data_IF_841090880310
#
_entry.id   IF_841090880310
#
_cell.length_a   1.000
_cell.length_b   1.000
_cell.length_c   1.000
_cell.angle_alpha   90.00
_cell.angle_beta   90.00
_cell.angle_gamma   90.00
#
_symmetry.space_group_name_H-M   'P 1'
#
loop_
_entity.id
_entity.type
_entity.pdbx_description
1 polymer ?
#
# COMPACT_ATOMS: atom_id res chain seq x y z
N UNK A 1 28.26 11.40 -24.41
CA UNK A 1 28.03 12.15 -23.05
C UNK A 1 27.09 13.41 -22.77
N UNK A 2 25.99 13.27 -24.12
CA UNK A 2 25.80 14.47 -24.86
C UNK A 2 24.08 14.66 -24.92
N UNK A 3 23.59 13.37 -25.17
CA UNK A 3 22.28 12.68 -25.51
C UNK A 3 21.37 12.05 -24.59
N UNK A 4 21.41 11.99 -23.37
CA UNK A 4 20.72 11.07 -22.57
C UNK A 4 20.00 12.55 -21.58
N UNK A 5 20.88 13.63 -21.70
CA UNK A 5 20.58 14.74 -20.76
C UNK A 5 19.30 15.46 -21.28
N UNK A 6 18.68 15.15 -22.84
CA UNK A 6 17.97 15.77 -23.01
C UNK A 6 16.38 15.73 -22.66
N UNK A 7 15.95 14.19 -22.34
CA UNK A 7 14.54 14.24 -22.03
C UNK A 7 14.30 14.06 -20.93
N UNK A 8 15.29 14.45 -19.92
CA UNK A 8 14.77 14.59 -18.42
C UNK A 8 14.65 16.00 -18.28
N UNK A 9 14.83 16.92 -19.56
CA UNK A 9 14.09 18.41 -19.01
C UNK A 9 13.02 19.13 -19.78
N UNK A 10 12.54 17.98 -20.66
CA UNK A 10 11.44 18.53 -21.24
C UNK A 10 9.66 18.13 -20.59
N UNK A 11 10.04 17.40 -19.14
CA UNK A 11 8.82 16.91 -18.43
C UNK A 11 8.49 18.48 -17.60
N UNK A 12 9.26 19.18 -17.36
CA UNK A 12 9.42 20.49 -16.46
C UNK A 12 8.41 21.62 -17.04
N UNK A 13 7.50 21.35 -18.44
CA UNK A 13 7.10 22.74 -18.97
C UNK A 13 5.74 22.77 -19.53
N UNK A 14 4.28 23.22 -18.56
CA UNK A 14 3.38 24.02 -18.97
C UNK A 14 1.86 22.78 -19.34
N UNK A 15 1.62 22.08 -18.04
CA UNK A 15 0.22 21.56 -18.07
C UNK A 15 -0.31 21.75 -16.77
N UNK A 16 -0.54 22.83 -16.06
CA UNK A 16 -1.27 23.12 -14.96
C UNK A 16 -3.01 22.18 -15.01
N UNK A 17 -3.07 20.84 -14.89
CA UNK A 17 -4.00 19.97 -14.65
C UNK A 17 -4.64 20.21 -13.28
N UNK A 18 -5.80 21.84 -13.68
CA UNK A 18 -6.96 22.25 -12.87
C UNK A 18 -7.26 20.91 -12.29
N UNK A 19 -7.54 20.57 -10.79
CA UNK A 19 -8.44 19.89 -10.71
C UNK A 19 -8.92 21.12 -9.84
N UNK A 20 -10.35 20.15 -10.53
CA UNK A 20 -11.37 20.78 -10.30
C UNK A 20 -11.83 20.83 -8.74
N UNK A 21 -11.55 22.07 -7.71
CA UNK A 21 -11.97 22.34 -6.12
C UNK A 21 -13.85 22.45 -6.38
N UNK A 22 -14.21 21.85 -7.16
CA UNK A 22 -15.73 21.67 -6.22
C UNK A 22 -15.59 21.11 -5.60
N UNK A 23 -16.72 21.89 -4.33
CA UNK A 23 -17.19 20.97 -3.17
C UNK A 23 -18.13 20.74 -3.43
N UNK A 24 -18.01 19.37 -3.44
CA UNK A 24 -18.78 18.42 -3.33
C UNK A 24 -20.58 18.91 -2.41
N UNK A 25 -21.09 18.92 -2.87
CA UNK A 25 -23.20 19.52 -2.19
C UNK A 25 -22.79 18.35 -1.44
N UNK A 26 -23.31 17.94 0.07
CA UNK A 26 -23.49 17.27 1.19
C UNK A 26 -24.55 15.98 0.58
N UNK A 27 -25.21 16.44 -0.77
CA UNK A 27 -26.41 15.44 -1.19
C UNK A 27 -25.46 14.60 -2.40
N UNK A 28 -24.46 15.39 -3.03
CA UNK A 28 -23.75 14.42 -4.07
C UNK A 28 -22.76 13.66 -3.40
N UNK A 29 -22.04 13.87 -2.37
CA UNK A 29 -21.11 13.33 -1.75
C UNK A 29 -21.78 11.77 -1.12
N UNK A 30 -22.68 11.74 -0.53
CA UNK A 30 -24.06 10.85 -0.38
C UNK A 30 -23.61 10.32 -1.40
N UNK A 31 -24.89 10.41 -2.70
CA UNK A 31 -24.85 9.53 -4.12
C UNK A 31 -23.69 9.08 -4.50
N UNK A 32 -22.23 9.37 -4.52
CA UNK A 32 -21.35 8.87 -4.98
C UNK A 32 -20.72 7.63 -3.62
N UNK A 33 -20.70 7.79 -2.43
CA UNK A 33 -20.32 6.86 -1.56
C UNK A 33 -21.22 5.43 -1.58
N UNK A 34 -22.79 5.69 -1.34
CA UNK A 34 -23.64 5.22 -2.06
C UNK A 34 -23.36 3.95 -3.46
N UNK A 35 -23.27 4.78 -4.71
CA UNK A 35 -23.11 4.11 -5.64
C UNK A 35 -21.23 3.11 -5.47
N UNK A 36 -20.30 3.55 -5.29
CA UNK A 36 -19.16 2.42 -4.90
C UNK A 36 -19.39 1.55 -4.34
N UNK A 37 -20.14 2.27 -2.78
CA UNK A 37 -20.20 0.77 -1.85
C UNK A 37 -21.48 -0.30 -2.14
N UNK A 38 -22.32 -0.18 -3.05
CA UNK A 38 -23.24 -1.06 -3.72
C UNK A 38 -22.15 -1.53 -4.81
N UNK A 39 -21.72 -1.18 -5.70
CA UNK A 39 -20.87 -2.21 -6.48
C UNK A 39 -19.73 -2.75 -5.76
N UNK A 40 -19.27 -1.77 -4.57
CA UNK A 40 -18.57 -3.19 -4.24
C UNK A 40 -19.25 -3.99 -3.36
N UNK A 41 -20.19 -4.11 -3.01
CA UNK A 41 -20.60 -5.22 -2.42
C UNK A 41 -21.69 -6.35 -3.18
N UNK A 42 -21.94 -5.55 -4.46
CA UNK A 42 -22.61 -6.57 -5.12
C UNK A 42 -21.57 -8.03 -5.79
N UNK A 43 -19.91 -7.00 -6.31
CA UNK A 43 -19.25 -7.89 -6.77
C UNK A 43 -18.52 -8.43 -5.19
N UNK A 44 -18.51 -8.43 -4.14
CA UNK A 44 -18.60 -9.43 -2.74
C UNK A 44 -19.41 -10.27 -3.20
N UNK A 45 -20.73 -10.08 -3.44
CA UNK A 45 -21.72 -11.02 -2.88
C UNK A 45 -21.54 -11.93 -4.15
N UNK A 46 -21.61 -11.52 -5.44
CA UNK A 46 -21.01 -12.87 -6.64
C UNK A 46 -19.74 -13.14 -6.44
N UNK A 47 -18.47 -13.13 -5.47
CA UNK A 47 -18.13 -13.60 -5.32
C UNK A 47 -17.97 -14.69 -4.20
N UNK A 48 -18.41 -14.22 -3.00
CA UNK A 48 -18.94 -15.11 -2.08
C UNK A 48 -20.05 -16.30 -2.48
N UNK A 49 -20.56 -15.88 -3.87
CA UNK A 49 -21.40 -17.09 -4.03
C UNK A 49 -20.58 -18.33 -4.69
N UNK A 50 -19.43 -17.89 -5.31
CA UNK A 50 -18.58 -18.95 -5.27
C UNK A 50 -17.25 -19.48 -4.54
N UNK A 51 -17.89 -19.29 -3.33
CA UNK A 51 -16.63 -19.29 -2.23
C UNK A 51 -15.62 -18.26 -2.15
N UNK A 52 -15.24 -17.37 -2.79
CA UNK A 52 -14.18 -16.64 -3.57
C UNK A 52 -14.28 -15.21 -2.49
N UNK A 53 -13.25 -14.55 -2.04
CA UNK A 53 -13.08 -13.52 -1.71
C UNK A 53 -13.11 -12.56 -2.86
N UNK A 54 -13.15 -10.93 -2.53
CA UNK A 54 -13.27 -10.09 -3.36
C UNK A 54 -12.09 -9.90 -3.70
N UNK A 55 -12.13 -9.85 -5.32
CA UNK A 55 -10.78 -8.83 -5.59
C UNK A 55 -9.76 -7.34 -5.26
N UNK A 56 -9.02 -7.57 -5.07
CA UNK A 56 -8.30 -6.26 -4.73
C UNK A 56 -8.77 -4.42 -5.40
N UNK A 57 -9.09 -3.88 -4.35
CA UNK A 57 -9.15 -2.69 -5.15
C UNK A 57 -8.45 -2.09 -6.77
N UNK A 58 -8.92 -2.08 -7.55
CA UNK A 58 -7.92 -1.02 -8.31
C UNK A 58 -8.19 -0.05 -8.20
N UNK A 59 -7.39 0.98 -9.25
CA UNK A 59 -6.60 2.63 -8.69
C UNK A 59 -8.19 3.50 -8.53
N UNK A 60 -9.34 3.24 -9.58
CA UNK A 60 -10.23 4.13 -9.03
C UNK A 60 -10.93 4.15 -7.58
N UNK A 61 -11.24 2.76 -7.62
CA UNK A 61 -11.90 2.31 -6.11
C UNK A 61 -10.63 2.74 -5.40
N UNK A 62 -9.60 2.47 -5.13
CA UNK A 62 -8.83 3.20 -4.03
C UNK A 62 -8.96 4.77 -4.48
N UNK A 63 -9.32 5.48 -5.12
CA UNK A 63 -9.04 7.03 -5.37
C UNK A 63 -11.33 7.62 -4.64
N UNK A 64 -12.11 6.48 -5.07
CA UNK A 64 -13.51 6.77 -4.77
C UNK A 64 -13.27 6.42 -3.33
N UNK A 65 -12.51 5.19 -2.77
CA UNK A 65 -12.19 5.19 -1.64
C UNK A 65 -11.50 6.36 -0.42
N UNK A 66 -11.00 6.93 -1.39
CA UNK A 66 -10.15 7.89 -0.96
C UNK A 66 -10.61 9.41 -0.24
N UNK A 67 -11.87 9.55 -0.93
CA UNK A 67 -12.97 10.81 -1.29
C UNK A 67 -13.69 10.05 0.00
N UNK A 68 -14.08 8.64 0.02
CA UNK A 68 -14.78 8.42 1.26
C UNK A 68 -13.81 8.94 2.50
N UNK A 69 -12.67 8.77 2.64
CA UNK A 69 -11.52 8.88 3.58
C UNK A 69 -11.81 10.63 4.45
N UNK A 70 -11.86 11.28 3.20
CA UNK A 70 -11.90 12.78 3.65
C UNK A 70 -13.03 13.21 4.13
N UNK A 71 -14.49 12.39 4.21
CA UNK A 71 -15.90 12.48 3.82
C UNK A 71 -16.25 11.17 4.04
N UNK A 72 -16.25 10.88 5.57
CA UNK A 72 -17.40 9.15 5.94
C UNK A 72 -18.34 9.70 6.01
N UNK A 73 -19.18 8.53 5.28
CA UNK A 73 -20.44 8.68 5.79
C UNK A 73 -20.92 7.79 7.11
N UNK A 74 -21.76 8.30 7.83
CA UNK A 74 -22.19 8.20 8.98
C UNK A 74 -22.28 6.51 9.33
N UNK A 75 -21.61 5.55 10.06
CA UNK A 75 -21.88 4.46 9.86
C UNK A 75 -20.92 3.14 9.23
N UNK A 76 -20.09 4.12 8.13
CA UNK A 76 -19.31 3.22 6.99
C UNK A 76 -18.08 3.45 7.59
N UNK A 77 -17.34 3.85 8.45
CA UNK A 77 -16.44 4.85 8.95
C UNK A 77 -15.39 3.64 8.70
N UNK A 78 -15.75 2.76 9.93
CA UNK A 78 -15.05 1.05 10.11
C UNK A 78 -14.59 0.49 8.33
N UNK A 79 -16.02 0.34 7.48
CA UNK A 79 -15.77 -0.10 6.64
C UNK A 79 -15.02 0.03 5.22
N UNK A 80 -14.58 1.99 5.33
CA UNK A 80 -13.90 2.56 4.33
C UNK A 80 -12.51 2.29 4.84
N UNK A 81 -12.01 2.14 5.86
CA UNK A 81 -10.65 2.02 6.46
C UNK A 81 -10.32 0.70 6.62
N UNK A 82 -11.32 -0.34 6.45
CA UNK A 82 -10.80 -1.85 6.19
C UNK A 82 -10.41 -1.84 4.68
N UNK A 83 -11.40 -1.29 4.10
CA UNK A 83 -11.03 -1.52 2.41
C UNK A 83 -9.34 -0.79 1.90
N UNK A 84 -9.96 0.47 2.57
CA UNK A 84 -8.45 1.26 2.39
C UNK A 84 -7.17 0.43 2.67
N UNK A 85 -6.95 -0.21 3.96
CA UNK A 85 -5.89 -0.86 4.62
C UNK A 85 -5.62 -2.20 4.00
N UNK A 86 -6.48 -2.96 3.76
CA UNK A 86 -6.26 -4.44 3.74
C UNK A 86 -6.95 -4.84 2.12
N UNK A 87 -7.57 -4.30 1.30
CA UNK A 87 -7.73 -4.37 0.12
C UNK A 87 -7.18 -3.91 -1.00
N UNK A 88 -5.76 -3.30 -0.99
CA UNK A 88 -4.80 -2.81 -2.18
C UNK A 88 -3.87 -3.17 -2.02
N UNK A 89 -3.60 -3.72 -3.26
CA UNK A 89 -2.37 -4.54 -3.66
C UNK A 89 -1.17 -3.63 -2.84
N UNK A 90 -0.13 -3.88 -2.20
CA UNK A 90 1.22 -3.48 -1.90
C UNK A 90 2.14 -3.02 -3.33
N UNK A 91 3.44 -2.36 -3.02
CA UNK A 91 4.29 -2.13 -4.16
C UNK A 91 4.37 -1.09 -5.15
N UNK A 92 4.11 -1.42 -6.58
CA UNK A 92 4.59 -0.02 -7.63
C UNK A 92 3.00 -0.50 -8.74
N UNK A 93 2.27 -1.22 -7.66
CA UNK A 93 0.41 -1.17 -8.40
C UNK A 93 -0.08 0.21 -8.72
N UNK A 94 -0.59 0.45 -9.22
CA UNK A 94 -1.43 1.53 -9.44
C UNK A 94 -2.24 1.98 -8.80
N UNK A 95 -3.18 1.44 -7.94
CA UNK A 95 -3.58 1.53 -6.86
C UNK A 95 -3.26 1.72 -5.31
N UNK A 96 -1.97 0.90 -5.13
CA UNK A 96 -0.79 0.91 -4.41
C UNK A 96 -0.57 2.73 -4.58
N UNK A 97 -0.23 3.41 -6.30
CA UNK A 97 0.27 4.53 -6.28
C UNK A 97 -0.47 5.66 -5.56
N UNK A 98 -2.04 5.82 -5.90
CA UNK A 98 -2.63 6.19 -4.68
C UNK A 98 -2.92 6.32 -4.10
N UNK A 99 -2.93 4.53 -3.14
CA UNK A 99 -2.69 5.10 -1.70
C UNK A 99 -1.53 5.97 -1.59
N UNK A 100 -0.60 5.44 -1.42
CA UNK A 100 1.07 5.95 -1.06
C UNK A 100 0.97 7.50 -1.24
N UNK A 101 0.39 8.00 -2.58
CA UNK A 101 0.06 9.47 -2.65
C UNK A 101 -0.82 10.25 -1.55
N UNK A 102 -2.01 9.29 -1.45
CA UNK A 102 -2.62 10.04 -0.39
C UNK A 102 -2.43 10.49 0.78
N UNK A 103 -1.27 9.14 1.36
CA UNK A 103 -0.62 9.35 2.44
C UNK A 103 -0.06 9.70 2.64
N UNK A 104 0.94 10.13 1.51
CA UNK A 104 1.83 10.96 1.80
C UNK A 104 1.41 12.57 2.20
N UNK A 105 0.55 12.85 1.33
CA UNK A 105 -0.70 13.83 1.57
C UNK A 105 -1.16 14.57 2.77
N UNK A 106 -1.34 13.32 3.19
CA UNK A 106 -1.74 13.17 5.04
C UNK A 106 -0.50 13.80 5.79
N UNK A 107 0.65 13.11 5.37
CA UNK A 107 1.61 13.34 6.20
C UNK A 107 2.52 14.74 5.81
N UNK A 108 2.53 15.18 4.72
CA UNK A 108 2.92 16.41 4.50
C UNK A 108 1.46 17.61 4.91
N UNK A 109 0.99 17.39 5.41
CA UNK A 109 -0.36 18.17 5.88
C UNK A 109 -1.22 18.43 4.18
N UNK A 110 -0.95 17.90 3.62
CA UNK A 110 -1.46 19.20 2.38
C UNK A 110 -2.87 18.09 1.91
N UNK A 111 -3.55 17.17 2.63
CA UNK A 111 -4.75 16.48 2.95
C UNK A 111 -5.40 16.35 4.30
N UNK A 112 -6.25 16.15 4.67
CA UNK A 112 -6.56 15.51 5.74
C UNK A 112 -7.83 14.19 5.79
N UNK A 113 -8.31 13.58 6.69
CA UNK A 113 -9.20 12.44 7.14
C UNK A 113 -9.50 12.71 8.02
N UNK A 114 -10.93 12.26 8.59
CA UNK A 114 -11.52 12.28 9.37
C UNK A 114 -10.90 10.96 10.55
N UNK A 115 -10.70 9.47 9.46
CA UNK A 115 -10.41 8.47 10.25
C UNK A 115 -8.93 7.92 9.97
N UNK A 116 -7.44 8.64 9.45
CA UNK A 116 -6.47 8.41 9.21
C UNK A 116 -5.76 9.73 9.74
N UNK A 117 -5.02 9.79 10.86
CA UNK A 117 -4.15 10.19 11.32
C UNK A 117 -3.15 10.45 10.86
N UNK A 118 -1.76 11.34 10.76
CA UNK A 118 -1.00 11.51 10.49
C UNK A 118 0.38 10.28 10.85
N UNK A 119 0.32 9.96 11.91
CA UNK A 119 0.77 8.46 12.51
C UNK A 119 0.14 6.80 12.03
N UNK A 120 -1.40 7.31 11.88
CA UNK A 120 -2.10 6.03 11.07
C UNK A 120 -1.45 6.06 9.65
N UNK A 121 -1.16 7.03 9.26
CA UNK A 121 -0.53 7.53 7.52
C UNK A 121 0.78 6.48 7.30
N UNK A 122 1.71 6.63 8.51
CA UNK A 122 3.02 5.91 8.49
C UNK A 122 2.67 4.97 8.96
N UNK A 123 1.77 4.29 10.05
CA UNK A 123 1.71 2.76 9.96
C UNK A 123 1.30 1.93 8.29
N UNK A 124 0.29 2.83 8.27
CA UNK A 124 -0.60 2.13 6.48
C UNK A 124 1.25 2.23 5.39
N UNK A 125 1.89 3.27 5.74
CA UNK A 125 2.49 3.45 4.42
C UNK A 125 3.52 2.46 4.82
N UNK A 126 3.89 1.94 6.08
CA UNK A 126 5.22 0.99 6.43
C UNK A 126 4.31 -0.45 6.15
N UNK A 127 2.99 -0.83 5.84
CA UNK A 127 2.56 -1.72 5.23
C UNK A 127 2.44 -2.37 4.01
N UNK A 128 3.10 -1.30 3.05
CA UNK A 128 2.79 -1.09 1.29
C UNK A 128 3.87 -2.21 0.86
N UNK A 129 4.79 -2.65 2.00
CA UNK A 129 5.83 -3.38 1.49
C UNK A 129 7.13 -3.10 0.60
N UNK A 130 6.91 -1.86 -0.03
CA UNK A 130 8.27 -1.02 -1.02
C UNK A 130 7.47 -0.51 -2.05
N UNK A 131 8.66 0.46 -2.61
CA UNK A 131 7.97 1.10 -4.00
C UNK A 131 7.32 2.66 -3.38
N UNK A 132 6.14 3.01 -3.98
CA UNK A 132 5.76 4.98 -3.44
C UNK A 132 5.87 4.80 -2.06
N UNK A 133 5.78 4.03 -1.19
CA UNK A 133 5.62 4.36 0.41
C UNK A 133 6.98 5.26 0.42
N UNK A 134 8.03 4.79 -0.33
CA UNK A 134 9.61 4.21 0.73
C UNK A 134 9.59 5.75 0.56
N UNK A 135 9.95 7.09 -0.10
CA UNK A 135 10.29 8.35 -0.07
C UNK A 135 9.63 8.95 1.03
N UNK A 136 8.50 8.48 1.03
CA UNK A 136 7.47 9.50 1.99
C UNK A 136 8.22 8.75 3.65
N UNK A 137 8.37 7.80 3.84
CA UNK A 137 8.94 7.15 5.40
C UNK A 137 10.17 7.45 5.23
N UNK A 138 10.71 7.85 4.51
CA UNK A 138 12.24 8.81 4.51
C UNK A 138 12.69 10.39 4.89
N UNK A 139 11.09 10.69 3.94
CA UNK A 139 11.06 12.29 4.66
C UNK A 139 10.69 12.04 6.13
N UNK A 140 9.50 11.15 6.41
CA UNK A 140 9.27 11.28 8.03
C UNK A 140 10.17 11.21 9.32
N UNK A 141 11.63 10.95 8.22
CA UNK A 141 12.62 10.32 9.58
C UNK A 141 13.10 12.14 10.26
N UNK A 142 12.91 13.19 9.22
CA UNK A 142 13.25 14.41 9.58
C UNK A 142 12.07 15.45 10.22
N UNK A 143 10.66 14.51 10.37
CA UNK A 143 9.66 15.44 11.55
C UNK A 143 9.23 14.41 12.68
N UNK A 144 9.76 15.69 14.03
CA UNK A 144 9.97 14.79 15.52
C UNK A 144 8.64 14.23 15.47
N UNK A 145 7.90 14.14 15.43
CA UNK A 145 5.83 13.59 15.79
C UNK A 145 5.69 12.67 14.93
N UNK A 146 6.40 12.32 13.60
CA UNK A 146 6.96 11.23 12.89
C UNK A 146 7.43 10.22 12.49
N UNK A 147 8.87 10.65 13.19
CA UNK A 147 10.45 10.11 13.10
C UNK A 147 9.83 8.81 13.85
N UNK A 148 9.89 8.74 15.22
CA UNK A 148 9.66 7.16 16.01
C UNK A 148 9.01 5.87 15.02
N UNK A 149 8.05 6.13 14.31
CA UNK A 149 6.88 5.40 13.38
C UNK A 149 8.17 5.07 12.21
N UNK A 150 8.44 6.45 12.12
CA UNK A 150 8.98 6.44 10.29
C UNK A 150 9.87 5.34 10.25
N UNK A 151 10.74 5.32 11.64
CA UNK A 151 12.11 4.14 11.60
C UNK A 151 11.53 3.22 11.81
N UNK A 152 10.20 2.73 12.82
CA UNK A 152 9.81 1.53 13.35
C UNK A 152 9.79 0.70 11.72
N UNK A 153 9.17 1.64 10.78
CA UNK A 153 8.12 0.97 9.68
C UNK A 153 9.65 0.23 8.99
N UNK A 154 10.44 1.47 9.12
CA UNK A 154 12.02 1.16 7.85
C UNK A 154 12.51 0.51 8.33
N UNK A 155 12.72 0.11 9.56
CA UNK A 155 13.55 -1.01 9.96
C UNK A 155 13.10 -2.19 9.90
N UNK A 156 11.73 -2.33 9.06
CA UNK A 156 10.93 -3.79 8.75
C UNK A 156 10.95 -3.63 7.35
N UNK A 157 11.42 -2.87 6.51
CA UNK A 157 11.22 -3.10 5.34
C UNK A 157 12.41 -3.42 3.94
N UNK A 158 11.98 -4.63 3.24
CA UNK A 158 13.46 -4.96 2.73
C UNK A 158 13.87 -4.10 1.35
N UNK A 159 12.24 -4.06 0.94
CA UNK A 159 12.29 -3.38 -0.50
C UNK A 159 12.79 -1.92 -0.56
N UNK A 160 14.34 -1.40 0.40
CA UNK A 160 14.56 -0.26 0.47
C UNK A 160 15.48 0.36 -0.74
N UNK A 161 16.36 -0.53 -1.39
CA UNK A 161 16.91 -0.50 -2.66
C UNK A 161 18.10 0.61 -2.43
N UNK A 162 18.03 1.67 -3.58
CA UNK A 162 18.81 2.81 -3.43
C UNK A 162 18.55 3.83 -2.35
N UNK A 163 17.40 3.69 -2.20
CA UNK A 163 17.17 4.63 -0.87
C UNK A 163 17.50 4.36 0.80
N UNK A 164 18.20 2.90 0.53
CA UNK A 164 19.43 2.79 1.93
C UNK A 164 20.20 4.27 1.59
N UNK A 165 20.94 4.47 0.73
CA UNK A 165 21.58 5.80 0.88
C UNK A 165 20.38 6.96 1.00
N UNK A 166 19.53 7.14 0.96
CA UNK A 166 19.09 8.29 1.88
C UNK A 166 19.25 8.36 3.26
N UNK A 167 18.88 7.02 3.73
CA UNK A 167 18.64 6.69 5.04
C UNK A 167 20.51 7.07 5.75
N UNK A 168 20.93 6.00 5.19
CA UNK A 168 22.39 6.48 5.61
C UNK A 168 23.29 7.66 5.19
N UNK A 169 22.32 9.09 4.37
CA UNK A 169 23.06 9.92 4.74
C UNK A 169 22.56 11.08 5.71
N UNK A 170 21.40 11.11 5.99
CA UNK A 170 20.26 11.52 7.17
C UNK A 170 20.84 10.91 8.26
N UNK A 171 21.82 9.39 8.56
CA UNK A 171 22.20 9.17 9.83
C UNK A 171 23.48 9.80 9.97
N UNK A 172 24.39 9.77 9.35
CA UNK A 172 25.76 10.39 8.70
C UNK A 172 25.66 11.79 9.17
N UNK A 173 23.92 12.41 8.84
CA UNK A 173 23.85 14.01 9.24
C UNK A 173 24.06 13.92 10.28
N UNK A 174 23.57 13.22 11.34
CA UNK A 174 23.09 12.99 12.93
C UNK A 174 21.64 13.07 13.42
N UNK A 175 21.12 12.52 12.28
CA UNK A 175 19.64 12.12 12.48
C UNK A 175 19.69 10.91 13.74
N UNK A 176 18.89 10.71 14.68
CA UNK A 176 18.99 10.25 15.99
C UNK A 176 18.14 8.63 15.48
N UNK A 177 17.03 8.85 14.07
CA UNK A 177 15.81 7.81 14.37
C UNK A 177 16.95 7.13 12.73
N UNK A 178 17.44 7.69 11.90
CA UNK A 178 18.00 7.08 11.02
C UNK A 178 19.35 6.70 11.06
N UNK A 179 20.06 6.69 12.25
CA UNK A 179 20.78 5.83 12.89
C UNK A 179 20.36 4.49 13.38
N UNK A 180 19.12 4.49 14.76
CA UNK A 180 18.15 3.51 14.79
C UNK A 180 17.67 2.54 13.72
N UNK A 181 17.29 3.06 12.22
CA UNK A 181 17.10 2.23 10.97
C UNK A 181 18.32 1.60 10.61
N UNK A 182 19.61 2.37 10.52
CA UNK A 182 20.82 1.56 9.86
C UNK A 182 21.21 0.51 10.68
N UNK A 183 21.13 1.05 11.97
CA UNK A 183 21.46 -0.11 13.42
C UNK A 183 20.55 -1.06 13.17
N UNK A 184 19.67 -0.97 13.49
CA UNK A 184 18.04 -2.39 13.25
C UNK A 184 18.59 -3.12 12.08
N UNK A 185 18.71 -2.47 10.72
CA UNK A 185 19.06 -3.59 9.65
C UNK A 185 20.39 -4.14 9.66
N UNK A 186 21.66 -3.56 10.32
CA UNK A 186 22.98 -4.06 10.41
C UNK A 186 22.56 -4.72 11.62
N UNK A 187 22.17 -5.43 12.50
CA UNK A 187 21.54 -5.87 13.95
C UNK A 187 20.65 -7.15 13.30
N UNK A 188 20.24 -7.01 11.66
CA UNK A 188 19.19 -8.48 10.91
C UNK A 188 17.89 -8.11 11.68
N UNK A 189 17.12 -6.93 12.18
CA UNK A 189 16.05 -7.07 13.02
C UNK A 189 14.87 -7.83 12.54
N UNK A 190 14.77 -7.27 11.30
CA UNK A 190 14.40 -7.62 9.91
C UNK A 190 13.72 -9.26 9.95
N UNK A 191 14.66 -9.84 10.38
CA UNK A 191 15.11 -11.16 10.63
C UNK A 191 14.82 -11.72 11.69
N UNK A 192 15.12 -11.70 12.69
CA UNK A 192 15.76 -11.81 14.06
C UNK A 192 14.17 -12.11 15.05
N UNK A 193 13.74 -10.73 14.80
CA UNK A 193 12.45 -10.80 15.35
C UNK A 193 11.24 -11.65 14.61
N UNK A 194 11.36 -12.15 13.86
CA UNK A 194 10.34 -13.68 12.98
C UNK A 194 10.50 -14.64 13.68
N UNK A 195 9.23 -15.23 14.04
CA UNK A 195 9.41 -16.83 14.91
C UNK A 195 10.26 -17.09 14.17
N UNK A 196 11.24 -18.09 14.88
CA UNK A 196 12.10 -19.38 14.52
C UNK A 196 11.04 -20.28 14.01
N UNK A 197 11.95 -21.07 12.76
CA UNK A 197 10.73 -22.53 11.90
C UNK A 197 11.19 -23.23 13.86
N UNK A 198 9.93 -23.84 13.59
CA UNK A 198 9.46 -25.25 14.30
C UNK A 198 10.60 -25.86 14.59
N UNK A 199 11.14 -26.62 15.63
CA UNK A 199 12.03 -28.04 15.47
C UNK A 199 11.22 -29.58 15.04
N UNK A 200 9.87 -28.92 15.55
CA UNK A 200 9.07 -29.77 14.57
C UNK A 200 7.74 -29.32 14.18
N UNK A 201 7.65 -29.86 13.10
CA UNK A 201 5.89 -29.37 12.79
C UNK A 201 4.89 -30.41 12.09
N UNK A 202 3.97 -30.86 13.01
CA UNK A 202 2.85 -31.67 12.85
C UNK A 202 2.49 -31.36 11.47
N UNK A 203 1.68 -32.11 10.78
CA UNK A 203 1.02 -31.96 9.31
C UNK A 203 0.38 -33.17 9.31
N UNK A 204 -0.44 -32.87 8.49
CA UNK A 204 -1.58 -34.08 7.95
C UNK A 204 -1.30 -34.17 6.41
N UNK A 205 -0.49 -35.43 6.21
CA UNK A 205 -0.61 -35.60 4.99
C UNK A 205 -1.67 -35.80 3.54
N UNK A 206 -1.74 -34.83 2.74
CA UNK A 206 -2.26 -35.04 1.62
C UNK A 206 -1.95 -35.66 0.31
N UNK A 207 -1.86 -36.94 0.10
CA UNK A 207 -1.12 -37.65 -0.24
C UNK A 207 -1.70 -37.80 -2.08
N UNK A 208 -1.09 -37.35 -2.63
CA UNK A 208 -1.27 -37.46 -4.78
C UNK A 208 -0.35 -38.75 -4.72
N UNK A 209 -0.97 -39.94 -5.22
CA UNK A 209 0.23 -41.25 -5.75
C UNK A 209 0.04 -40.84 -7.68
N UNK A 210 1.12 -41.19 -7.63
CA UNK A 210 1.73 -40.88 -9.31
C UNK A 210 2.91 -39.80 -9.30
N UNK A 211 2.62 -39.14 -10.46
CA UNK A 211 3.30 -38.32 -10.81
C UNK A 211 2.57 -36.92 -10.59
N UNK A 212 3.11 -35.48 -10.12
CA UNK A 212 2.17 -34.47 -10.32
C UNK A 212 2.71 -33.70 -11.17
N UNK A 213 2.65 -33.40 -12.37
CA UNK A 213 2.88 -32.10 -13.06
C UNK A 213 1.98 -30.64 -12.37
N UNK A 214 2.66 -29.70 -13.12
CA UNK A 214 2.41 -28.29 -12.79
C UNK A 214 0.88 -28.36 -13.80
N UNK A 215 0.54 -29.13 -14.27
CA UNK A 215 -0.43 -28.36 -15.35
C UNK A 215 -1.71 -29.11 -14.86
N UNK A 216 -1.49 -30.38 -13.41
CA UNK A 216 -2.49 -30.86 -12.93
C UNK A 216 -3.18 -29.66 -11.60
N UNK A 217 -1.78 -28.74 -11.31
CA UNK A 217 -2.43 -27.88 -10.14
C UNK A 217 -2.35 -26.56 -11.23
N UNK A 218 -2.34 -26.31 -12.22
CA UNK A 218 -2.45 -24.52 -12.74
C UNK A 218 -2.99 -25.37 -14.39
N UNK A 219 -4.38 -25.62 -14.32
CA UNK A 219 -4.16 -25.97 -16.14
C UNK A 219 -4.01 -24.73 -17.22
N UNK A 220 -3.71 -25.26 -17.97
CA UNK A 220 -3.23 -24.38 -19.37
C UNK A 220 -4.58 -23.64 -19.80
N UNK A 221 -5.82 -24.71 -19.73
CA UNK A 221 -7.29 -23.89 -20.13
C UNK A 221 -7.94 -23.35 -19.21
N UNK A 222 -7.34 -22.94 -18.05
CA UNK A 222 -7.23 -21.49 -16.73
C UNK A 222 -6.22 -21.15 -16.86
N UNK A 223 -5.25 -20.56 -17.98
CA UNK A 223 -4.48 -19.71 -17.94
C UNK A 223 -4.61 -18.55 -17.70
N UNK A 224 -6.07 -17.99 -18.39
CA UNK A 224 -6.44 -16.64 -17.93
C UNK A 224 -7.08 -16.16 -16.88
N UNK A 225 -7.00 -17.05 -15.49
CA UNK A 225 -7.39 -16.38 -14.10
C UNK A 225 -6.16 -16.99 -13.09
N UNK A 226 -4.90 -16.94 -13.71
CA UNK A 226 -3.81 -17.08 -12.95
C UNK A 226 -3.63 -15.38 -12.01
N UNK A 227 -3.69 -14.20 -12.77
CA UNK A 227 -3.30 -13.32 -11.66
C UNK A 227 -4.90 -13.30 -10.35
N UNK A 228 -5.44 -13.93 -10.73
CA UNK A 228 -6.37 -13.73 -9.83
C UNK A 228 -6.17 -15.33 -8.66
N UNK A 229 -5.53 -15.08 -7.79
CA UNK A 229 -4.61 -16.47 -6.88
C UNK A 229 -6.48 -17.20 -6.00
N UNK A 230 -7.16 -16.69 -5.51
CA UNK A 230 -8.35 -17.44 -5.15
C UNK A 230 -8.89 -17.95 -6.03
N UNK A 231 -9.62 -17.56 -7.42
CA UNK A 231 -10.20 -18.07 -8.56
C UNK A 231 -9.73 -19.24 -8.96
N UNK A 232 -7.98 -18.91 -9.38
CA UNK A 232 -7.24 -19.99 -9.83
C UNK A 232 -6.95 -21.16 -9.22
#
# INVERSE_FOLDING_TARGET
MAMASRNFQRAARGGRLRVPHGAFSPGMARFFASAFKTEYEAHAAERAAMGLVPLPLNAKQVADAVELLKKPPAGEESWVKDLFVNRVPPGVDEAAYVKAGFLSAIVEGKATSALISKQDAIDILGTMQGGYNVASLVAALDKDDLAPKAAVALSKTLLIFDAFFDVEEKAKAGNKHAKQVIESWANAEWFTAKPKVAEKITVTVFKVTGETNTDDLSPAQDAWSRPDIPLH
#
